data_IF_857921708645
#
_entry.id   IF_857921708645
#
_cell.length_a   1.000
_cell.length_b   1.000
_cell.length_c   1.000
_cell.angle_alpha   90.00
_cell.angle_beta   90.00
_cell.angle_gamma   90.00
#
_symmetry.space_group_name_H-M   'P 1'
#
loop_
_entity.id
_entity.type
_entity.pdbx_description
1 polymer ?
#
# COMPACT_ATOMS: atom_id res chain seq x y z
N UNK A 1 10.68 16.12 -3.28
CA UNK A 1 11.17 15.05 -3.73
C UNK A 1 10.35 14.00 -4.14
N UNK A 2 10.71 13.33 -5.32
CA UNK A 2 10.16 12.17 -6.31
C UNK A 2 10.21 11.07 -5.41
N UNK A 3 9.42 10.33 -5.33
CA UNK A 3 8.73 9.57 -4.67
C UNK A 3 10.53 8.00 -4.78
N UNK A 4 11.12 8.10 -6.57
CA UNK A 4 12.02 7.24 -6.48
C UNK A 4 13.55 8.34 -6.31
N UNK A 5 14.05 7.32 -5.21
CA UNK A 5 15.46 7.51 -4.63
C UNK A 5 16.16 7.20 -5.55
N UNK A 6 17.35 8.45 -5.96
CA UNK A 6 18.23 8.03 -6.74
C UNK A 6 19.53 7.36 -6.46
N UNK A 7 19.01 6.99 -5.30
CA UNK A 7 20.10 5.89 -4.52
C UNK A 7 19.62 4.02 -4.67
N UNK A 8 18.46 3.87 -4.54
CA UNK A 8 17.82 3.06 -4.93
C UNK A 8 18.17 1.74 -5.80
N UNK A 9 18.91 0.80 -5.20
CA UNK A 9 20.17 -0.11 -6.13
C UNK A 9 18.97 -1.55 -6.22
N UNK A 10 19.13 -2.33 -6.82
CA UNK A 10 18.36 -3.74 -6.96
C UNK A 10 19.35 -4.93 -7.36
N UNK A 11 18.94 -5.79 -7.09
CA UNK A 11 19.81 -7.51 -7.31
C UNK A 11 18.69 -8.14 -7.56
N UNK A 12 18.68 -8.67 -9.05
CA UNK A 12 17.69 -10.14 -9.06
C UNK A 12 18.40 -11.47 -9.35
N UNK A 13 18.46 -12.31 -8.68
CA UNK A 13 19.33 -13.37 -8.83
C UNK A 13 19.00 -13.94 -9.89
N UNK A 14 20.01 -14.02 -10.81
CA UNK A 14 19.78 -14.93 -12.40
C UNK A 14 19.70 -14.14 -13.62
N UNK A 15 19.86 -12.60 -12.76
CA UNK A 15 19.71 -11.66 -14.02
C UNK A 15 21.09 -10.82 -14.03
N UNK A 16 21.34 -10.23 -12.57
CA UNK A 16 22.01 -9.36 -12.42
C UNK A 16 23.32 -10.35 -12.04
N UNK A 17 24.29 -9.98 -12.51
CA UNK A 17 25.62 -10.37 -12.27
C UNK A 17 25.87 -10.39 -10.90
N UNK A 18 27.13 -11.11 -10.69
CA UNK A 18 27.62 -12.14 -9.36
C UNK A 18 27.72 -11.14 -8.16
N UNK A 19 27.44 -10.52 -6.73
CA UNK A 19 27.90 -9.23 -6.32
C UNK A 19 27.25 -8.07 -6.74
N UNK A 20 26.76 -7.49 -7.85
CA UNK A 20 26.62 -6.27 -8.57
C UNK A 20 25.48 -6.27 -8.30
N UNK A 21 25.52 -5.09 -7.83
CA UNK A 21 24.03 -4.12 -7.61
C UNK A 21 23.91 -3.14 -8.64
N UNK A 22 22.72 -2.88 -9.36
CA UNK A 22 22.34 -2.61 -10.44
C UNK A 22 21.19 -1.23 -9.90
N UNK A 23 21.16 -0.08 -11.03
CA UNK A 23 20.33 1.13 -11.07
C UNK A 23 18.54 0.11 -11.08
N UNK A 24 18.01 0.57 -10.07
CA UNK A 24 16.44 0.66 -9.89
C UNK A 24 15.91 1.18 -10.94
N UNK A 25 16.31 2.47 -11.68
CA UNK A 25 15.03 2.80 -12.46
C UNK A 25 14.70 1.75 -13.69
N UNK A 26 15.72 0.91 -14.59
CA UNK A 26 14.93 0.43 -15.96
C UNK A 26 13.91 -0.76 -15.17
N UNK A 27 13.78 -1.31 -14.11
CA UNK A 27 13.17 -1.91 -13.19
C UNK A 27 11.69 -1.62 -12.86
N UNK A 28 11.47 0.23 -12.40
CA UNK A 28 10.71 1.04 -11.92
C UNK A 28 10.22 1.30 -13.29
N UNK A 29 10.70 1.43 -14.11
CA UNK A 29 10.32 1.92 -15.54
C UNK A 29 9.36 0.86 -16.03
N UNK A 30 9.73 -0.45 -16.10
CA UNK A 30 8.51 -1.91 -16.75
C UNK A 30 7.51 -2.34 -15.64
N UNK A 31 8.39 -2.13 -14.10
CA UNK A 31 7.46 -2.84 -13.08
C UNK A 31 6.62 -2.07 -12.43
N UNK A 32 6.21 -0.60 -12.41
CA UNK A 32 6.27 0.25 -11.52
C UNK A 32 4.39 -0.20 -11.38
N UNK A 33 3.67 0.76 -10.77
CA UNK A 33 2.41 -0.02 -10.52
C UNK A 33 1.56 1.00 -11.61
N UNK A 34 0.85 -0.15 -12.17
CA UNK A 34 -0.16 0.52 -13.52
C UNK A 34 -0.54 2.00 -13.45
N UNK A 35 -1.41 2.42 -11.80
CA UNK A 35 -2.16 3.32 -11.33
C UNK A 35 -0.98 4.57 -11.32
N UNK A 36 0.23 4.64 -10.64
CA UNK A 36 1.33 5.15 -10.54
C UNK A 36 2.11 5.88 -12.06
N UNK A 37 1.96 5.09 -12.77
CA UNK A 37 2.11 5.62 -14.26
C UNK A 37 1.55 6.16 -14.89
N UNK A 38 -0.14 6.34 -14.97
CA UNK A 38 -1.22 6.74 -15.25
C UNK A 38 -1.45 8.07 -14.60
N UNK A 39 -1.07 8.27 -13.09
CA UNK A 39 -1.14 9.64 -12.65
C UNK A 39 -0.42 10.25 -11.91
N UNK A 40 1.32 9.97 -12.40
CA UNK A 40 2.25 10.35 -11.63
C UNK A 40 2.49 11.70 -12.01
N UNK A 41 2.28 12.54 -12.86
CA UNK A 41 2.13 14.13 -12.72
C UNK A 41 1.39 14.46 -12.16
N UNK A 42 -0.06 14.30 -11.55
CA UNK A 42 -1.25 14.93 -10.97
C UNK A 42 -0.67 14.58 -9.41
N UNK A 43 0.43 13.19 -9.13
CA UNK A 43 0.64 12.93 -7.94
C UNK A 43 1.70 13.80 -7.19
N UNK A 44 2.69 14.26 -8.62
CA UNK A 44 3.59 15.16 -7.89
C UNK A 44 3.23 16.53 -7.52
N UNK A 45 4.07 16.29 -6.47
CA UNK A 45 3.81 17.87 -5.19
C UNK A 45 2.68 17.26 -4.13
N UNK A 46 2.31 16.17 -4.24
CA UNK A 46 1.32 15.67 -3.09
C UNK A 46 1.55 15.07 -2.17
N UNK A 47 1.17 15.61 -1.08
CA UNK A 47 1.74 14.63 0.00
C UNK A 47 2.54 13.62 0.40
N UNK A 48 3.62 13.24 0.55
CA UNK A 48 3.93 11.82 1.46
C UNK A 48 4.58 11.07 0.06
N UNK A 49 5.38 11.84 -0.99
CA UNK A 49 5.71 11.71 -2.24
C UNK A 49 4.88 11.24 -3.23
N UNK A 50 3.00 11.93 -3.43
CA UNK A 50 2.75 11.16 -4.25
C UNK A 50 1.04 10.53 -3.54
N UNK A 51 1.55 9.89 -2.26
CA UNK A 51 0.67 8.84 -1.63
C UNK A 51 -0.14 9.87 -1.32
N UNK A 52 -0.76 10.36 -0.61
CA UNK A 52 -1.93 11.16 -0.45
C UNK A 52 -2.93 11.54 -1.75
N UNK A 53 -2.18 12.00 -2.91
CA UNK A 53 -2.91 11.95 -4.02
C UNK A 53 -3.92 10.42 -4.22
N UNK A 54 -3.15 9.69 -4.23
CA UNK A 54 -3.62 8.17 -4.64
C UNK A 54 -4.99 7.80 -3.70
N UNK A 55 -4.49 8.42 -2.62
CA UNK A 55 -5.72 8.01 -1.17
C UNK A 55 -6.92 8.61 -1.72
N UNK A 56 -6.83 9.65 -1.65
CA UNK A 56 -7.98 11.00 -1.91
C UNK A 56 -8.40 10.64 -3.29
N UNK A 57 -7.85 10.55 -4.32
CA UNK A 57 -8.55 9.95 -5.62
C UNK A 57 -8.95 8.52 -5.58
N UNK A 58 -8.68 7.46 -5.03
CA UNK A 58 -9.19 6.51 -4.97
C UNK A 58 -10.91 6.75 -4.17
N UNK A 59 -11.15 7.47 -2.78
CA UNK A 59 -12.09 7.91 -2.29
C UNK A 59 -13.12 8.47 -3.56
N UNK A 60 -12.29 9.67 -4.04
CA UNK A 60 -13.31 10.45 -5.03
C UNK A 60 -13.91 9.58 -6.10
N UNK A 61 -13.20 8.61 -6.48
CA UNK A 61 -13.62 8.09 -7.62
C UNK A 61 -14.65 7.44 -6.68
N UNK A 62 -14.27 6.50 -6.05
CA UNK A 62 -15.60 5.35 -5.49
C UNK A 62 -16.46 6.04 -4.90
N UNK A 63 -16.77 6.89 -4.47
CA UNK A 63 -17.97 8.05 -4.58
C UNK A 63 -18.82 8.45 -6.23
N UNK A 64 -18.38 8.91 -6.94
CA UNK A 64 -18.27 9.29 -8.43
C UNK A 64 -19.28 7.72 -9.00
N UNK A 65 -18.62 6.82 -9.18
CA UNK A 65 -19.09 5.39 -9.03
C UNK A 65 -19.99 4.43 -8.60
N UNK A 66 -20.22 5.36 -7.29
CA UNK A 66 -20.74 4.10 -6.41
C UNK A 66 -20.51 3.17 -5.99
N UNK A 67 -19.06 3.02 -5.16
CA UNK A 67 -18.39 1.76 -5.79
C UNK A 67 -17.88 1.58 -4.19
N UNK A 68 -17.88 0.88 -3.49
CA UNK A 68 -16.88 0.44 -2.50
C UNK A 68 -15.26 1.05 -2.75
N UNK A 69 -14.86 1.95 -1.76
CA UNK A 69 -13.36 2.03 -1.95
C UNK A 69 -12.50 0.90 -1.56
N UNK A 70 -11.23 0.63 -2.36
CA UNK A 70 -10.35 0.20 -2.16
C UNK A 70 -10.09 -0.46 -0.67
N UNK A 71 -10.05 0.49 0.18
CA UNK A 71 -10.11 0.44 1.69
C UNK A 71 -11.00 0.74 2.24
N UNK A 72 -11.56 0.42 3.36
CA UNK A 72 -12.87 0.37 3.48
C UNK A 72 -12.64 0.51 5.23
N UNK A 73 -13.76 1.10 6.18
CA UNK A 73 -13.83 1.18 7.42
C UNK A 73 -13.60 -0.11 8.11
N UNK A 74 -13.35 -1.63 7.49
CA UNK A 74 -12.64 -2.34 8.53
C UNK A 74 -11.41 -2.23 8.04
N UNK A 75 -10.62 -2.31 7.14
CA UNK A 75 -9.04 -1.96 6.98
C UNK A 75 -8.86 -1.10 8.00
N UNK A 76 -9.34 0.18 7.73
CA UNK A 76 -8.82 1.01 8.11
C UNK A 76 -9.36 1.09 10.15
N UNK A 77 -10.48 0.23 10.44
CA UNK A 77 -10.47 -0.25 12.04
C UNK A 77 -9.29 -1.58 12.71
N UNK A 78 -8.89 -2.59 11.55
CA UNK A 78 -7.80 -3.12 11.56
C UNK A 78 -6.18 -3.11 11.89
N UNK A 79 -6.45 -1.80 10.88
CA UNK A 79 -4.95 -1.15 11.25
C UNK A 79 -4.83 -0.40 12.40
N UNK A 80 -5.57 0.60 13.42
CA UNK A 80 -6.15 1.15 13.96
C UNK A 80 -6.13 0.42 15.47
N UNK A 81 -6.52 -0.51 15.08
CA UNK A 81 -6.36 -1.84 16.76
C UNK A 81 -4.64 -2.07 17.05
N UNK A 82 -3.97 -2.12 16.21
CA UNK A 82 -2.77 -2.81 16.24
C UNK A 82 -1.94 -1.75 16.95
N UNK A 83 -2.10 -0.20 17.29
CA UNK A 83 -1.28 0.26 18.85
C UNK A 83 -1.69 -0.04 19.69
N UNK A 84 -3.15 -0.28 20.41
CA UNK A 84 -3.99 -0.47 21.31
C UNK A 84 -3.31 -1.74 21.77
N UNK A 85 -3.77 -2.85 20.94
CA UNK A 85 -3.23 -3.93 21.51
C UNK A 85 -1.61 -4.15 21.13
N UNK A 86 -0.73 -3.44 20.98
CA UNK A 86 0.68 -3.27 20.95
C UNK A 86 0.98 -3.01 22.56
N UNK A 87 0.46 -1.95 22.88
CA UNK A 87 0.32 -1.42 24.27
C UNK A 87 0.27 -2.63 25.05
N UNK A 88 -0.42 -2.91 25.12
CA UNK A 88 -1.53 -4.15 26.07
C UNK A 88 -0.57 -5.14 26.15
N UNK A 89 0.23 -5.77 25.08
CA UNK A 89 0.79 -6.53 24.65
C UNK A 89 2.63 -6.37 25.75
N UNK A 90 2.67 -4.66 25.39
CA UNK A 90 3.97 -4.61 25.90
C UNK A 90 3.91 -4.32 27.74
N UNK A 91 2.98 -3.67 28.12
CA UNK A 91 2.37 -3.62 29.48
C UNK A 91 2.48 -5.05 30.47
N UNK A 92 2.38 -6.30 29.05
CA UNK A 92 1.78 -7.63 29.91
C UNK A 92 3.08 -8.26 29.60
N UNK A 93 4.00 -7.99 29.35
CA UNK A 93 5.48 -8.62 29.25
C UNK A 93 5.29 -9.44 27.80
N UNK A 94 5.27 -9.03 26.67
CA UNK A 94 4.85 -9.19 25.34
C UNK A 94 3.52 -10.30 25.16
N UNK A 95 2.93 -10.49 25.99
CA UNK A 95 1.87 -11.78 26.06
C UNK A 95 1.04 -11.53 24.95
N UNK A 96 0.71 -12.43 24.18
CA UNK A 96 -0.30 -12.48 22.72
C UNK A 96 -1.71 -11.72 22.92
N UNK A 97 -2.18 -11.00 22.55
CA UNK A 97 -3.41 -10.42 22.39
C UNK A 97 -4.21 -10.67 21.28
N UNK A 98 -5.52 -10.94 21.59
CA UNK A 98 -6.26 -11.68 20.38
C UNK A 98 -7.12 -10.40 19.82
N UNK A 99 -6.65 -10.67 18.43
CA UNK A 99 -7.37 -9.70 17.50
C UNK A 99 -8.86 -9.63 17.01
N UNK A 100 -9.56 -8.77 17.23
CA UNK A 100 -10.70 -8.76 17.10
C UNK A 100 -11.07 -8.50 15.64
N UNK A 101 -12.19 -9.46 14.93
CA UNK A 101 -13.18 -9.46 14.04
C UNK A 101 -13.77 -8.41 13.85
N UNK A 102 -13.71 -7.37 13.44
CA UNK A 102 -15.05 -6.61 13.38
C UNK A 102 -15.38 -6.12 12.10
N UNK A 103 -15.43 -7.45 11.00
CA UNK A 103 -16.13 -8.04 9.88
C UNK A 103 -17.11 -9.13 10.46
N UNK A 104 -16.90 -9.46 11.73
CA UNK A 104 -17.95 -10.81 12.01
C UNK A 104 -17.71 -12.15 10.71
N UNK A 105 -16.59 -12.26 10.69
CA UNK A 105 -16.73 -13.37 10.01
C UNK A 105 -16.76 -13.61 8.24
N UNK A 106 -16.81 -11.75 7.79
CA UNK A 106 -17.19 -11.43 6.83
C UNK A 106 -15.83 -11.24 5.75
N UNK A 107 -15.12 -11.28 6.02
CA UNK A 107 -13.45 -11.20 5.47
C UNK A 107 -13.21 -12.66 4.81
N UNK A 108 -13.35 -13.53 5.00
CA UNK A 108 -13.56 -15.05 4.36
C UNK A 108 -13.86 -14.59 3.23
N UNK A 109 -15.58 -14.30 2.96
CA UNK A 109 -15.66 -13.67 1.86
C UNK A 109 -15.49 -12.59 0.77
N UNK A 110 -14.40 -11.64 1.40
CA UNK A 110 -14.42 -10.83 0.82
C UNK A 110 -13.52 -10.50 -0.44
N UNK A 111 -13.64 -10.35 -1.58
CA UNK A 111 -12.66 -9.94 -2.71
C UNK A 111 -11.61 -9.34 -2.66
N UNK A 112 -10.61 -9.50 -2.63
CA UNK A 112 -9.39 -8.94 -2.97
C UNK A 112 -9.81 -7.21 -3.67
N UNK A 113 -9.91 -5.99 -3.00
CA UNK A 113 -9.65 -4.87 -3.78
C UNK A 113 -8.67 -4.71 -4.59
N UNK A 114 -7.61 -4.67 -4.09
CA UNK A 114 -6.18 -3.83 -4.18
C UNK A 114 -5.49 -5.05 -4.96
N UNK A 115 -5.29 -4.89 -6.22
CA UNK A 115 -4.87 -5.35 -6.98
C UNK A 115 -3.47 -4.89 -8.19
N UNK A 116 -3.08 -5.45 -9.25
CA UNK A 116 -1.65 -4.82 -9.87
C UNK A 116 -3.05 -4.04 -11.60
N UNK A 117 -3.74 -3.17 -10.98
CA UNK A 117 -4.79 -3.13 -12.39
C UNK A 117 -4.66 -1.55 -12.51
N UNK A 118 -5.56 -1.14 -13.53
CA UNK A 118 -5.23 0.28 -14.14
C UNK A 118 -6.34 1.56 -13.23
N UNK A 119 -6.68 0.58 -11.64
CA UNK A 119 -8.50 0.79 -11.32
C UNK A 119 -8.05 1.06 -10.24
N UNK A 120 -8.89 1.81 -9.76
CA UNK A 120 -9.07 1.37 -7.67
C UNK A 120 -10.29 0.26 -7.61
#
# INVERSE_FOLDING_TARGET
PTRRSSDLQIYVEGVSAPHRWEDSAPYLEKYDHPLWKKYEEQAVGAGHGGMDFFVLNAFVESVKRNIEPPLDVYDAAAWSVITPLSEQSVANNGEPQDFPDFTRGRWIKRKPVLGIGNDY
#
